data_IF_425948756985
#
_entry.id   IF_425948756985
#
_cell.length_a   1.000
_cell.length_b   1.000
_cell.length_c   1.000
_cell.angle_alpha   90.00
_cell.angle_beta   90.00
_cell.angle_gamma   90.00
#
_symmetry.space_group_name_H-M   'P 1'
#
loop_
_entity.id
_entity.type
_entity.pdbx_description
1 polymer ?
#
# COMPACT_ATOMS: atom_id res chain seq x y z
N UNK A 1 -4.41 43.46 52.11
CA UNK A 1 -3.27 42.52 52.49
C UNK A 1 -2.93 41.51 51.45
N UNK A 2 -2.40 40.65 50.82
CA UNK A 2 -1.00 40.77 50.77
C UNK A 2 -0.52 41.49 49.12
N UNK A 3 0.87 42.06 48.79
CA UNK A 3 1.66 42.45 47.76
C UNK A 3 1.76 41.67 46.98
N UNK A 4 1.47 42.47 45.75
CA UNK A 4 2.23 42.08 44.02
C UNK A 4 3.93 41.93 44.00
N UNK A 5 4.91 42.01 42.99
CA UNK A 5 4.59 41.86 41.83
C UNK A 5 5.04 41.65 40.32
N UNK A 6 4.39 42.51 39.38
CA UNK A 6 4.72 42.21 37.90
C UNK A 6 6.49 42.82 37.74
N UNK A 7 7.40 42.30 36.59
CA UNK A 7 7.72 42.80 36.04
C UNK A 7 8.52 42.47 34.35
N UNK A 8 8.47 43.35 33.76
CA UNK A 8 8.59 43.24 32.30
C UNK A 8 10.45 42.99 32.14
N UNK A 9 11.08 42.97 30.87
CA UNK A 9 11.79 43.96 30.46
C UNK A 9 12.33 42.83 28.62
N UNK A 10 12.32 43.60 27.74
CA UNK A 10 13.11 43.39 26.35
C UNK A 10 14.51 43.32 26.37
N UNK A 11 14.89 42.68 25.19
CA UNK A 11 16.37 43.03 24.78
C UNK A 11 16.41 42.48 23.10
N UNK A 12 16.31 43.18 21.72
CA UNK A 12 17.44 42.87 20.63
C UNK A 12 18.57 43.45 21.23
N UNK A 13 19.40 42.86 20.02
CA UNK A 13 20.06 43.48 19.50
C UNK A 13 20.35 43.04 18.12
N UNK A 14 20.55 44.62 16.53
CA UNK A 14 21.49 44.85 15.71
C UNK A 14 22.13 43.90 14.52
N UNK A 15 21.59 44.71 13.73
CA UNK A 15 22.06 44.81 12.22
C UNK A 15 23.75 45.02 12.21
N UNK A 16 24.49 44.42 11.44
CA UNK A 16 25.43 45.00 10.92
C UNK A 16 25.68 44.75 9.27
N UNK A 17 25.42 45.40 8.10
CA UNK A 17 26.40 45.42 6.83
C UNK A 17 27.55 44.56 6.92
N UNK A 18 27.02 44.92 5.29
CA UNK A 18 27.50 44.94 3.86
C UNK A 18 28.81 44.28 3.05
N UNK A 19 28.16 44.33 2.12
CA UNK A 19 29.45 44.33 0.90
C UNK A 19 28.76 43.28 -0.12
N UNK A 20 28.49 43.66 -1.17
CA UNK A 20 29.42 43.77 -2.26
C UNK A 20 29.90 43.20 -3.10
N UNK A 21 29.91 42.67 -4.49
CA UNK A 21 30.53 42.69 -5.54
C UNK A 21 31.43 41.72 -5.65
N UNK A 22 31.36 40.67 -6.76
CA UNK A 22 32.50 40.58 -8.10
C UNK A 22 31.77 39.92 -9.19
N UNK A 23 31.32 40.30 -10.46
CA UNK A 23 31.57 39.90 -11.88
C UNK A 23 32.74 39.02 -12.11
N UNK A 24 32.93 37.94 -12.68
CA UNK A 24 34.12 37.27 -13.87
C UNK A 24 33.42 36.31 -14.31
N UNK A 25 32.77 36.46 -15.79
CA UNK A 25 33.14 35.70 -17.13
C UNK A 25 34.66 35.90 -17.10
N UNK A 26 34.77 34.63 -17.83
CA UNK A 26 35.36 34.20 -19.09
C UNK A 26 35.57 32.74 -19.50
N UNK A 27 34.24 32.38 -20.50
CA UNK A 27 35.10 32.14 -22.18
C UNK A 27 36.88 31.55 -21.72
N UNK A 28 37.39 30.53 -22.51
CA UNK A 28 36.64 30.15 -23.51
C UNK A 28 37.68 28.49 -24.17
N UNK A 29 36.78 27.48 -24.93
CA UNK A 29 37.84 27.01 -26.01
C UNK A 29 38.75 26.61 -26.27
N UNK A 30 39.87 25.70 -26.53
CA UNK A 30 40.08 25.26 -27.68
C UNK A 30 41.57 24.15 -27.11
N UNK A 31 41.16 22.70 -27.46
CA UNK A 31 41.51 21.89 -28.44
C UNK A 31 42.99 21.16 -29.06
N UNK A 32 43.12 20.37 -29.49
CA UNK A 32 43.79 19.84 -29.98
C UNK A 32 45.29 20.12 -29.00
N UNK A 33 46.11 18.62 -29.07
CA UNK A 33 46.48 17.66 -30.15
C UNK A 33 47.48 16.61 -29.88
N UNK A 34 47.16 16.10 -30.01
CA UNK A 34 48.15 14.43 -31.06
C UNK A 34 49.34 14.09 -30.12
N UNK A 35 49.32 12.65 -29.78
CA UNK A 35 50.15 11.69 -30.69
C UNK A 35 50.47 10.22 -29.66
N UNK A 36 49.91 9.49 -30.90
CA UNK A 36 50.64 7.89 -30.68
C UNK A 36 51.11 7.33 -29.50
N UNK A 37 50.86 6.11 -29.26
CA UNK A 37 51.25 4.75 -29.89
C UNK A 37 50.64 3.51 -30.41
N UNK A 38 51.17 2.40 -30.94
CA UNK A 38 50.21 1.59 -31.86
C UNK A 38 50.54 0.49 -30.98
N UNK A 39 50.06 -0.68 -31.64
CA UNK A 39 49.58 -1.89 -30.98
C UNK A 39 48.08 -2.71 -31.76
N UNK A 40 48.43 -3.40 -32.76
CA UNK A 40 47.45 -4.07 -33.82
C UNK A 40 47.59 -5.70 -33.06
N UNK A 41 46.36 -6.43 -33.23
CA UNK A 41 46.05 -7.14 -33.69
C UNK A 41 44.61 -7.84 -34.43
N UNK A 42 44.49 -8.23 -35.40
CA UNK A 42 43.50 -8.92 -35.71
C UNK A 42 41.84 -8.90 -35.19
N UNK A 43 41.09 -8.37 -36.61
CA UNK A 43 39.38 -8.46 -36.50
C UNK A 43 39.45 -9.10 -37.58
N UNK A 44 39.01 -10.05 -37.36
CA UNK A 44 38.14 -10.85 -38.40
C UNK A 44 36.61 -10.02 -39.24
N UNK A 45 36.84 -9.92 -40.86
CA UNK A 45 36.13 -9.52 -41.48
C UNK A 45 34.57 -10.12 -41.06
N UNK A 46 33.90 -9.51 -40.34
CA UNK A 46 32.34 -10.04 -40.17
C UNK A 46 31.99 -8.13 -41.36
N UNK A 47 30.99 -8.67 -42.38
CA UNK A 47 30.19 -7.85 -42.60
C UNK A 47 29.39 -6.63 -41.83
N UNK A 48 29.00 -5.74 -42.11
CA UNK A 48 28.29 -5.20 -41.23
C UNK A 48 26.78 -5.80 -42.20
N UNK A 49 26.11 -6.73 -40.98
CA UNK A 49 24.58 -7.06 -42.08
C UNK A 49 23.86 -5.87 -41.30
N UNK A 50 23.60 -5.43 -42.64
CA UNK A 50 22.14 -4.41 -42.63
C UNK A 50 21.16 -4.85 -42.31
N UNK A 51 20.78 -4.89 -40.77
CA UNK A 51 19.55 -5.52 -40.06
C UNK A 51 18.53 -4.50 -41.32
N UNK A 52 17.62 -5.70 -42.34
CA UNK A 52 16.74 -5.01 -43.05
C UNK A 52 15.49 -4.96 -41.69
N UNK A 53 15.30 -3.80 -42.03
CA UNK A 53 13.99 -3.11 -41.05
C UNK A 53 13.03 -3.58 -41.64
N UNK A 54 12.50 -4.68 -41.58
CA UNK A 54 11.37 -4.91 -41.91
C UNK A 54 10.47 -3.93 -41.51
N UNK A 55 9.83 -3.16 -42.94
CA UNK A 55 8.50 -1.96 -42.08
C UNK A 55 7.53 -3.52 -42.03
N UNK A 56 7.39 -3.13 -40.24
CA UNK A 56 5.97 -3.35 -39.53
C UNK A 56 5.33 -2.74 -40.41
N UNK A 57 4.46 -3.52 -41.57
CA UNK A 57 3.04 -3.42 -42.29
C UNK A 57 1.89 -3.18 -40.86
N UNK A 58 1.45 -2.02 -39.93
CA UNK A 58 0.75 -2.18 -39.35
C UNK A 58 -0.39 -2.47 -40.61
N UNK A 59 -0.92 -3.61 -40.54
CA UNK A 59 -1.92 -4.31 -41.17
C UNK A 59 -3.06 -3.28 -40.33
N UNK A 60 -4.08 -2.65 -41.24
CA UNK A 60 -5.11 -1.69 -40.57
C UNK A 60 -5.88 -3.39 -40.61
N UNK A 61 -6.53 -3.48 -39.53
CA UNK A 61 -7.76 -3.82 -38.78
C UNK A 61 -8.71 -3.29 -39.42
N UNK A 62 -9.24 -3.95 -40.64
CA UNK A 62 -10.83 -3.64 -41.46
C UNK A 62 -11.74 -3.02 -40.49
N UNK A 63 -12.12 -1.35 -40.47
CA UNK A 63 -12.79 -1.16 -39.49
C UNK A 63 -14.48 -2.07 -39.37
N UNK A 64 -14.84 -2.67 -40.41
CA UNK A 64 -15.31 -3.75 -40.25
C UNK A 64 -15.18 -4.84 -38.81
N UNK A 65 -14.14 -5.09 -38.90
CA UNK A 65 -13.65 -6.64 -37.37
C UNK A 65 -13.33 -5.52 -36.53
N UNK A 66 -13.20 -3.97 -36.31
CA UNK A 66 -13.41 -3.49 -35.28
C UNK A 66 -14.79 -3.20 -34.82
N UNK A 67 -15.38 -3.20 -35.57
CA UNK A 67 -16.70 -2.74 -35.39
C UNK A 67 -17.46 -4.36 -34.83
N UNK A 68 -17.23 -4.97 -35.18
CA UNK A 68 -17.67 -6.69 -35.37
C UNK A 68 -16.86 -7.36 -33.81
N UNK A 69 -15.70 -6.71 -33.76
CA UNK A 69 -15.27 -6.80 -32.16
C UNK A 69 -16.06 -5.86 -30.86
N UNK A 70 -16.44 -4.36 -31.59
CA UNK A 70 -17.09 -4.00 -30.64
C UNK A 70 -18.89 -4.37 -30.25
N UNK A 71 -19.15 -5.15 -31.29
CA UNK A 71 -20.47 -5.45 -31.21
C UNK A 71 -20.81 -6.90 -30.25
N UNK A 72 -19.68 -7.84 -30.87
CA UNK A 72 -19.56 -8.75 -29.90
C UNK A 72 -19.10 -8.92 -28.08
N UNK A 73 -18.53 -7.71 -27.84
CA UNK A 73 -18.07 -7.55 -26.45
C UNK A 73 -19.28 -6.47 -25.98
N UNK A 74 -20.26 -5.99 -26.39
CA UNK A 74 -21.41 -5.57 -26.20
C UNK A 74 -22.98 -6.29 -26.05
N UNK A 75 -22.04 -7.26 -26.70
CA UNK A 75 -22.90 -8.43 -26.63
C UNK A 75 -22.81 -9.32 -25.47
N UNK A 76 -21.16 -9.22 -25.48
CA UNK A 76 -21.21 -10.29 -24.13
C UNK A 76 -21.42 -9.90 -23.05
N UNK A 77 -21.21 -8.62 -22.88
CA UNK A 77 -21.08 -7.51 -22.09
C UNK A 77 -22.41 -7.62 -21.43
N UNK A 78 -23.65 -7.74 -21.94
CA UNK A 78 -25.05 -7.29 -22.04
C UNK A 78 -25.82 -9.57 -21.06
N UNK A 79 -25.04 -9.81 -22.25
CA UNK A 79 -25.43 -11.47 -21.84
C UNK A 79 -24.80 -11.55 -20.28
N UNK A 80 -23.54 -11.30 -19.79
CA UNK A 80 -22.96 -10.96 -18.62
C UNK A 80 -23.71 -10.48 -17.54
N UNK A 81 -24.24 -9.16 -18.19
CA UNK A 81 -25.08 -8.24 -17.36
C UNK A 81 -25.97 -8.78 -16.58
N UNK A 82 -27.14 -9.43 -17.43
CA UNK A 82 -28.35 -10.38 -17.08
C UNK A 82 -28.08 -11.93 -17.23
N UNK A 83 -26.91 -12.71 -17.23
CA UNK A 83 -26.36 -13.76 -16.47
C UNK A 83 -26.31 -13.73 -15.13
N UNK A 84 -25.72 -12.76 -14.52
CA UNK A 84 -24.96 -12.61 -13.15
C UNK A 84 -25.55 -11.52 -12.44
N UNK A 85 -26.76 -10.65 -13.05
CA UNK A 85 -27.69 -9.74 -12.25
C UNK A 85 -29.32 -10.48 -12.38
N UNK A 86 -29.74 -10.04 -13.22
CA UNK A 86 -31.11 -10.26 -13.80
C UNK A 86 -31.63 -11.38 -13.67
N UNK A 87 -30.50 -12.27 -14.29
CA UNK A 87 -31.14 -14.21 -14.47
C UNK A 87 -30.66 -14.92 -13.10
N UNK A 88 -29.93 -14.10 -12.61
CA UNK A 88 -29.82 -14.77 -11.15
C UNK A 88 -31.22 -14.29 -10.11
N UNK A 89 -32.21 -13.26 -9.78
CA UNK A 89 -33.28 -12.51 -9.43
C UNK A 89 -34.07 -13.86 -10.18
N UNK A 90 -34.30 -14.04 -11.49
CA UNK A 90 -35.26 -14.47 -11.74
C UNK A 90 -35.67 -15.79 -11.70
N UNK A 91 -34.38 -16.59 -11.36
CA UNK A 91 -34.33 -17.94 -10.51
C UNK A 91 -35.01 -18.08 -9.67
N UNK A 92 -35.30 -16.65 -8.67
CA UNK A 92 -35.61 -16.36 -6.84
C UNK A 92 -36.75 -15.88 -7.32
N UNK A 93 -37.21 -15.26 -8.01
CA UNK A 93 -38.57 -14.59 -7.95
C UNK A 93 -40.07 -15.72 -8.02
N UNK A 94 -41.12 -15.35 -6.78
CA UNK A 94 -41.87 -16.35 -7.09
C UNK A 94 -42.28 -16.19 -8.51
N UNK A 95 -43.04 -17.58 -9.04
CA UNK A 95 -43.97 -17.65 -10.36
C UNK A 95 -45.29 -17.35 -10.43
N UNK A 96 -45.12 -17.24 -9.27
CA UNK A 96 -46.55 -16.52 -9.42
C UNK A 96 -47.14 -14.80 -9.22
N UNK A 97 -45.92 -14.30 -8.92
CA UNK A 97 -45.51 -12.62 -9.11
C UNK A 97 -44.97 -11.86 -10.02
N UNK A 98 -45.26 -10.61 -10.74
CA UNK A 98 -44.63 -9.87 -11.29
C UNK A 98 -44.67 -8.71 -10.53
N UNK A 99 -43.25 -7.70 -10.40
CA UNK A 99 -42.89 -6.62 -9.93
C UNK A 99 -42.63 -6.00 -11.20
N UNK A 100 -43.46 -5.20 -11.65
CA UNK A 100 -43.37 -4.18 -13.04
C UNK A 100 -42.50 -3.01 -12.35
N UNK A 101 -42.58 -2.73 -11.45
CA UNK A 101 -41.57 -1.29 -10.76
C UNK A 101 -40.80 -1.32 -9.62
N UNK A 102 -40.09 -2.62 -10.07
CA UNK A 102 -38.88 -2.74 -9.04
C UNK A 102 -38.10 -3.32 -10.53
N UNK A 103 -36.72 -2.62 -9.86
CA UNK A 103 -35.77 -3.30 -10.46
C UNK A 103 -34.22 -4.48 -9.66
N UNK A 104 -33.49 -4.91 -10.40
CA UNK A 104 -32.69 -5.61 -9.55
C UNK A 104 -31.76 -4.47 -8.46
N UNK A 105 -31.48 -3.74 -8.88
CA UNK A 105 -31.09 -2.80 -7.54
C UNK A 105 -31.82 -2.62 -6.08
N UNK A 106 -33.57 -2.26 -6.56
CA UNK A 106 -34.01 -2.04 -5.24
C UNK A 106 -34.54 -3.73 -4.50
N UNK A 107 -34.42 -4.80 -5.18
CA UNK A 107 -34.37 -6.18 -4.78
C UNK A 107 -33.02 -6.03 -4.34
N UNK A 108 -31.71 -5.86 -4.20
CA UNK A 108 -30.62 -5.57 -3.65
C UNK A 108 -30.60 -4.78 -2.60
N UNK A 109 -30.95 -3.75 -2.61
CA UNK A 109 -31.27 -2.50 -1.44
C UNK A 109 -31.97 -2.98 0.03
N UNK A 110 -33.20 -3.39 -0.67
CA UNK A 110 -33.75 -4.29 0.42
C UNK A 110 -33.66 -5.40 0.91
N UNK A 111 -32.93 -6.50 0.12
CA UNK A 111 -31.93 -7.44 0.54
C UNK A 111 -30.61 -7.31 1.42
N UNK A 112 -30.35 -6.00 1.32
CA UNK A 112 -28.92 -5.67 2.15
C UNK A 112 -29.82 -4.96 3.52
N UNK A 113 -30.91 -4.77 3.07
CA UNK A 113 -31.43 -3.64 4.74
C UNK A 113 -31.96 -5.10 5.83
N UNK A 114 -32.18 -5.82 4.83
CA UNK A 114 -33.09 -7.07 5.40
C UNK A 114 -31.76 -8.11 6.20
N UNK A 115 -30.44 -7.87 5.52
CA UNK A 115 -29.32 -8.96 6.24
C UNK A 115 -28.53 -7.99 6.73
N UNK A 116 -29.00 -6.66 7.18
CA UNK A 116 -27.75 -6.03 7.93
C UNK A 116 -27.07 -5.92 9.10
N UNK A 117 -28.44 -7.34 9.99
CA UNK A 117 -27.69 -7.38 11.11
C UNK A 117 -27.10 -8.53 10.92
N UNK A 118 -26.69 -9.23 10.28
CA UNK A 118 -25.37 -9.76 10.17
C UNK A 118 -24.04 -9.18 9.22
N UNK A 119 -24.08 -7.90 9.25
CA UNK A 119 -22.68 -7.59 8.63
C UNK A 119 -21.93 -7.54 9.88
N UNK A 120 -20.79 -7.65 9.50
CA UNK A 120 -19.40 -7.21 10.62
C UNK A 120 -19.26 -5.49 10.41
N UNK A 121 -19.76 -5.27 11.49
CA UNK A 121 -19.09 -3.48 11.65
C UNK A 121 -17.46 -3.65 11.75
N UNK A 122 -17.31 -2.29 10.47
CA UNK A 122 -15.76 -2.17 10.27
C UNK A 122 -15.71 -0.74 10.47
N UNK A 123 -14.70 0.10 11.48
CA UNK A 123 -14.08 1.33 11.85
C UNK A 123 -14.02 1.85 10.52
N UNK A 124 -14.35 3.78 10.44
CA UNK A 124 -14.37 4.64 9.30
C UNK A 124 -13.39 5.37 9.54
N UNK A 125 -12.16 5.95 8.70
CA UNK A 125 -11.17 6.73 8.56
C UNK A 125 -11.17 7.22 9.97
N UNK A 126 -12.12 7.78 10.34
CA UNK A 126 -12.31 9.43 11.00
C UNK A 126 -12.04 7.99 12.87
N UNK A 127 -12.85 6.99 12.82
CA UNK A 127 -13.10 6.63 13.89
C UNK A 127 -11.91 6.02 14.07
N UNK A 128 -10.60 5.35 13.31
CA UNK A 128 -9.66 4.71 13.41
C UNK A 128 -8.29 6.24 13.38
N UNK A 129 -8.41 6.89 13.18
CA UNK A 129 -8.10 8.39 13.45
C UNK A 129 -7.91 8.87 15.28
N UNK A 130 -9.65 8.60 15.72
CA UNK A 130 -9.69 8.96 16.98
C UNK A 130 -9.40 8.04 17.96
N UNK A 131 -9.26 6.62 17.37
CA UNK A 131 -8.72 5.46 18.22
C UNK A 131 -6.96 5.78 18.22
N UNK A 132 -6.54 6.20 17.38
CA UNK A 132 -4.63 5.77 17.24
C UNK A 132 -4.63 6.91 17.65
N UNK A 133 -5.42 8.28 18.01
CA UNK A 133 -5.13 9.60 18.65
C UNK A 133 -4.99 9.23 20.17
N UNK A 134 -6.12 8.36 20.68
CA UNK A 134 -6.32 7.99 21.89
C UNK A 134 -4.81 6.91 22.49
N UNK A 135 -4.69 5.85 21.76
CA UNK A 135 -3.45 5.04 21.99
C UNK A 135 -2.01 5.87 22.36
N UNK A 136 -1.99 6.84 21.05
CA UNK A 136 -0.97 7.90 20.84
C UNK A 136 -0.51 8.74 22.47
N UNK A 137 -1.93 9.31 22.99
CA UNK A 137 -1.62 9.74 23.88
C UNK A 137 -1.78 9.12 25.15
N UNK A 138 -2.38 8.50 25.43
CA UNK A 138 -2.18 7.34 26.42
C UNK A 138 -0.92 6.36 26.50
N UNK A 139 -0.21 6.41 25.72
CA UNK A 139 1.03 5.73 25.56
C UNK A 139 0.67 3.95 25.72
N UNK A 140 -0.04 3.74 24.69
CA UNK A 140 -0.85 2.09 24.87
C UNK A 140 -0.55 1.49 23.79
N UNK A 141 0.41 -0.10 23.56
CA UNK A 141 0.78 -0.71 22.17
C UNK A 141 -0.67 -0.47 21.80
N UNK A 142 -0.48 -0.41 20.36
CA UNK A 142 -1.55 -0.34 19.55
C UNK A 142 -0.91 -0.68 18.31
N UNK A 143 -1.28 -1.72 17.45
CA UNK A 143 -0.90 -2.19 15.84
C UNK A 143 -2.34 -2.15 14.89
N UNK A 144 -1.99 -1.56 14.04
CA UNK A 144 -2.86 -1.68 12.84
C UNK A 144 -2.42 -2.45 11.58
N UNK A 145 -2.76 -3.13 11.38
CA UNK A 145 -2.14 -4.06 10.49
C UNK A 145 -2.72 -4.11 9.08
N UNK A 146 -2.69 -4.24 7.96
CA UNK A 146 -3.60 -4.88 6.47
C UNK A 146 -2.93 -5.47 6.00
N UNK A 147 -4.44 -6.13 5.24
CA UNK A 147 -4.32 -7.29 4.34
C UNK A 147 -4.70 -7.26 3.30
N UNK A 148 -3.88 -7.10 2.48
CA UNK A 148 -4.00 -7.00 1.06
C UNK A 148 -3.95 -8.55 0.11
N UNK A 149 -3.83 -8.52 -1.29
CA UNK A 149 -3.95 -9.88 -2.08
C UNK A 149 -2.71 -10.51 -1.71
N UNK A 150 -1.35 -9.56 -1.56
CA UNK A 150 0.09 -10.71 -0.80
C UNK A 150 -0.16 -11.01 0.11
N UNK A 151 -0.01 -10.45 1.30
CA UNK A 151 -1.01 -11.11 2.46
C UNK A 151 -1.79 -12.49 2.65
N UNK A 152 -2.99 -12.25 1.76
CA UNK A 152 -3.92 -13.63 1.63
C UNK A 152 -3.21 -14.74 0.97
N UNK A 153 -2.56 -14.64 -0.12
CA UNK A 153 -2.30 -15.50 -0.61
C UNK A 153 -0.97 -16.35 -0.13
N UNK A 154 0.07 -15.62 0.72
CA UNK A 154 0.83 -16.15 1.42
C UNK A 154 0.03 -16.95 2.69
N UNK A 155 -0.91 -16.18 3.34
CA UNK A 155 -2.03 -17.04 4.02
C UNK A 155 -2.74 -18.53 3.46
N UNK A 156 -2.53 -18.51 1.88
CA UNK A 156 -3.66 -19.55 1.18
C UNK A 156 -2.41 -20.95 0.47
N UNK A 157 -1.90 -20.63 1.18
CA UNK A 157 -0.55 -22.07 0.99
C UNK A 157 -0.37 -22.94 1.71
N UNK A 158 -1.16 -23.65 0.73
CA UNK A 158 -1.25 -25.79 1.21
C UNK A 158 -2.75 -25.39 2.24
N UNK A 159 -3.19 -24.57 2.38
CA UNK A 159 -4.92 -24.34 3.18
C UNK A 159 -5.71 -24.44 2.38
N UNK A 160 -5.71 -23.29 1.61
CA UNK A 160 -6.95 -23.49 0.35
C UNK A 160 -6.23 -23.16 -1.08
N UNK A 161 -5.00 -23.28 -1.76
CA UNK A 161 -4.54 -23.22 -2.49
C UNK A 161 -3.30 -24.34 -2.61
N UNK A 162 -2.78 -24.73 -3.48
CA UNK A 162 -1.28 -25.44 -3.53
C UNK A 162 -0.03 -24.62 -3.63
N UNK A 163 0.78 -24.64 -3.46
CA UNK A 163 1.61 -24.25 -3.89
C UNK A 163 2.26 -23.85 -5.21
N UNK A 164 1.95 -24.42 -6.22
CA UNK A 164 1.41 -24.64 -7.71
C UNK A 164 0.56 -23.25 -7.81
N UNK A 165 -0.08 -23.09 -7.13
CA UNK A 165 -1.76 -22.12 -7.70
C UNK A 165 -1.10 -20.87 -6.83
N UNK A 166 -0.57 -20.52 -5.73
CA UNK A 166 0.17 -19.59 -5.12
C UNK A 166 1.37 -19.07 -6.39
N UNK A 167 2.13 -19.81 -6.32
CA UNK A 167 2.88 -19.30 -7.68
C UNK A 167 2.99 -18.62 -9.08
N UNK A 168 1.52 -19.48 -9.24
CA UNK A 168 0.92 -18.79 -10.51
C UNK A 168 0.28 -17.73 -10.32
N UNK A 169 -0.65 -17.34 -9.53
CA UNK A 169 -1.32 -16.13 -8.92
C UNK A 169 -0.58 -15.11 -7.83
N UNK A 170 0.36 -15.30 -7.80
CA UNK A 170 1.17 -14.77 -6.69
C UNK A 170 2.81 -14.33 -7.30
N UNK A 171 3.00 -14.66 -8.31
CA UNK A 171 4.63 -14.13 -8.51
C UNK A 171 5.42 -13.12 -8.66
N UNK A 172 4.17 -12.07 -8.05
CA UNK A 172 4.98 -10.58 -6.99
C UNK A 172 4.89 -10.61 -5.67
N UNK A 173 4.95 -12.07 -5.19
CA UNK A 173 5.15 -12.59 -3.61
C UNK A 173 6.67 -12.31 -3.37
N UNK A 174 7.49 -12.62 -4.33
CA UNK A 174 8.66 -12.52 -3.99
C UNK A 174 9.42 -11.22 -3.73
N UNK A 175 9.05 -10.40 -4.51
CA UNK A 175 9.26 -8.84 -4.03
C UNK A 175 8.68 -8.31 -2.79
N UNK A 176 7.45 -8.95 -2.41
CA UNK A 176 6.85 -8.65 -1.27
C UNK A 176 7.66 -9.45 -0.36
N UNK A 177 8.32 -9.97 -0.33
CA UNK A 177 9.54 -10.43 0.83
C UNK A 177 9.00 -12.35 1.24
N UNK A 178 8.32 -13.02 0.03
CA UNK A 178 7.56 -14.25 0.32
C UNK A 178 8.81 -14.98 -0.78
N UNK A 179 9.22 -16.00 -0.12
CA UNK A 179 10.06 -16.96 -1.00
C UNK A 179 9.20 -18.11 -1.17
N UNK A 180 8.32 -18.85 -2.03
CA UNK A 180 6.94 -19.16 -1.59
C UNK A 180 7.92 -20.76 -2.21
N UNK A 181 7.32 -21.92 -1.55
CA UNK A 181 6.57 -22.09 -0.20
C UNK A 181 7.33 -21.17 1.18
N UNK A 182 6.28 -20.90 1.46
CA UNK A 182 7.33 -19.84 3.08
C UNK A 182 5.91 -20.09 3.93
N UNK A 183 5.58 -21.59 4.44
CA UNK A 183 4.45 -21.67 5.21
C UNK A 183 4.78 -20.93 6.80
N UNK A 184 6.19 -20.69 7.16
CA UNK A 184 6.57 -20.50 8.50
C UNK A 184 5.69 -18.76 8.57
N UNK A 185 5.76 -18.22 7.15
CA UNK A 185 5.04 -16.83 7.37
C UNK A 185 3.75 -17.11 7.22
N UNK A 186 3.38 -18.21 6.63
CA UNK A 186 2.02 -18.50 6.70
C UNK A 186 1.16 -18.39 7.98
N UNK A 187 2.33 -19.29 9.11
CA UNK A 187 1.62 -19.69 10.42
C UNK A 187 1.76 -17.80 11.26
N UNK A 188 2.91 -17.06 10.95
CA UNK A 188 3.39 -15.85 11.66
C UNK A 188 2.17 -14.91 11.36
N UNK A 189 2.07 -14.65 9.91
CA UNK A 189 0.59 -14.08 9.91
C UNK A 189 -0.68 -13.98 10.16
N UNK A 190 -1.04 -15.28 10.36
CA UNK A 190 -2.10 -16.04 11.38
C UNK A 190 -1.87 -15.71 12.84
N UNK A 191 -0.97 -15.85 13.14
CA UNK A 191 -0.62 -15.28 14.30
C UNK A 191 -0.78 -14.24 14.93
N UNK A 192 -0.52 -13.28 13.72
CA UNK A 192 -0.30 -11.70 14.17
C UNK A 192 -1.34 -10.96 13.84
N UNK A 193 -2.45 -11.86 13.35
CA UNK A 193 -3.67 -11.65 12.29
C UNK A 193 -4.93 -11.44 13.89
N UNK A 194 -4.62 -12.87 14.86
CA UNK A 194 -5.54 -12.90 15.83
C UNK A 194 -5.14 -11.98 16.73
N UNK A 195 -3.29 -11.54 17.05
CA UNK A 195 -2.98 -10.61 18.07
C UNK A 195 -3.36 -8.80 17.65
N UNK A 196 -3.34 -8.73 16.36
CA UNK A 196 -3.41 -7.00 16.35
C UNK A 196 -4.59 -6.45 17.02
N UNK A 197 -4.27 -5.41 16.69
CA UNK A 197 -5.48 -4.14 17.45
C UNK A 197 -6.42 -4.17 16.70
N UNK A 198 -6.02 -3.90 15.45
CA UNK A 198 -6.67 -3.49 14.40
C UNK A 198 -6.10 -3.84 12.50
N UNK A 199 -7.36 -4.88 12.54
CA UNK A 199 -6.70 -5.24 10.84
C UNK A 199 -7.82 -4.98 9.55
N UNK A 200 -6.99 -3.79 8.96
CA UNK A 200 -7.43 -3.66 7.61
C UNK A 200 -8.09 -5.04 6.48
N UNK A 201 -8.85 -5.16 5.89
CA UNK A 201 -9.20 -5.85 5.11
C UNK A 201 -9.64 -5.35 3.35
N UNK A 202 -9.87 -6.32 2.67
CA UNK A 202 -10.02 -5.98 1.29
C UNK A 202 -11.64 -5.95 1.45
N UNK A 203 -12.67 -4.72 1.09
CA UNK A 203 -13.78 -4.51 0.49
C UNK A 203 -14.16 -5.12 -0.88
N UNK A 204 -13.23 -5.21 -1.65
CA UNK A 204 -13.93 -6.04 -3.11
C UNK A 204 -13.90 -7.30 -2.56
N UNK A 205 -15.43 -7.42 -3.29
CA UNK A 205 -15.77 -8.70 -3.83
C UNK A 205 -15.15 -9.62 -4.86
N UNK A 206 -14.19 -9.43 -5.19
CA UNK A 206 -13.55 -10.15 -6.59
C UNK A 206 -12.76 -11.47 -5.34
N UNK A 207 -12.32 -12.18 -6.40
CA UNK A 207 -11.81 -13.44 -6.39
C UNK A 207 -10.84 -13.50 -4.97
N UNK A 208 -9.64 -12.68 -5.15
CA UNK A 208 -8.64 -12.53 -4.78
C UNK A 208 -8.70 -11.55 -3.10
N UNK A 209 -9.56 -11.09 -3.21
CA UNK A 209 -10.21 -10.36 -2.14
C UNK A 209 -11.24 -11.25 -0.68
N UNK A 210 -12.11 -10.47 -0.62
CA UNK A 210 -12.80 -11.04 0.23
C UNK A 210 -13.24 -12.58 0.26
N UNK A 211 -13.47 -13.16 -0.84
CA UNK A 211 -13.92 -14.54 -1.40
C UNK A 211 -12.36 -15.68 -0.48
N UNK A 212 -10.98 -15.19 -1.11
CA UNK A 212 -10.36 -15.43 0.01
C UNK A 212 -10.34 -15.33 0.87
N UNK A 213 -9.86 -14.14 1.52
CA UNK A 213 -10.09 -13.54 2.80
C UNK A 213 -10.95 -14.82 3.91
N UNK A 214 -11.95 -14.58 3.36
CA UNK A 214 -12.66 -15.80 4.59
C UNK A 214 -12.63 -17.24 4.07
N UNK A 215 -11.89 -17.59 2.90
CA UNK A 215 -11.43 -19.09 2.82
C UNK A 215 -10.04 -19.12 3.60
N UNK A 216 -9.39 -18.48 3.94
CA UNK A 216 -8.07 -18.46 4.86
C UNK A 216 -8.32 -18.37 6.15
N UNK A 217 -9.45 -17.53 6.44
CA UNK A 217 -9.54 -16.91 7.59
C UNK A 217 -10.45 -18.43 8.52
N UNK A 218 -11.54 -19.45 7.86
CA UNK A 218 -12.17 -20.50 8.00
C UNK A 218 -11.52 -21.24 8.48
N UNK A 219 -9.56 -21.86 7.14
CA UNK A 219 -8.90 -22.61 7.14
C UNK A 219 -8.19 -22.57 8.40
N UNK A 220 -7.71 -21.43 9.21
CA UNK A 220 -6.57 -20.97 10.17
C UNK A 220 -7.94 -20.96 11.41
N UNK A 221 -9.18 -21.08 11.25
CA UNK A 221 -9.91 -21.18 12.70
C UNK A 221 -9.96 -19.34 13.02
N UNK A 222 -9.87 -18.42 12.17
CA UNK A 222 -9.64 -16.84 12.46
C UNK A 222 -11.13 -16.42 12.10
N UNK A 223 -11.90 -16.00 13.51
CA UNK A 223 -13.66 -15.72 13.16
C UNK A 223 -13.78 -14.28 13.21
N UNK A 224 -14.07 -13.72 12.14
CA UNK A 224 -14.34 -11.71 11.84
C UNK A 224 -14.77 -11.28 12.97
N UNK A 225 -15.72 -11.22 13.62
CA UNK A 225 -16.03 -11.16 15.17
C UNK A 225 -15.29 -11.17 16.11
N UNK A 226 -14.30 -11.70 16.40
CA UNK A 226 -13.38 -11.79 17.15
C UNK A 226 -12.46 -10.23 17.01
N UNK A 227 -12.32 -10.23 16.13
CA UNK A 227 -11.43 -9.13 15.50
C UNK A 227 -12.20 -8.03 15.28
N UNK A 228 -11.25 -6.48 15.45
CA UNK A 228 -11.33 -5.25 14.88
C UNK A 228 -10.95 -4.84 13.76
N UNK A 229 -12.15 -4.74 13.05
CA UNK A 229 -11.83 -4.47 11.48
C UNK A 229 -12.20 -2.91 10.94
N UNK A 230 -11.08 -2.88 10.23
CA UNK A 230 -11.29 -1.73 8.90
C UNK A 230 -10.74 -1.64 7.60
N UNK A 231 -10.91 -0.83 6.75
CA UNK A 231 -10.54 -0.64 5.21
C UNK A 231 -8.91 -1.53 4.93
N UNK A 232 -8.33 -2.40 4.16
CA UNK A 232 -6.59 -2.48 4.03
C UNK A 232 -6.68 -1.04 3.48
N UNK A 233 -7.19 -0.67 2.99
CA UNK A 233 -6.45 0.93 2.10
C UNK A 233 -6.87 2.07 3.01
N UNK A 234 -7.36 1.94 4.32
CA UNK A 234 -7.29 2.84 5.72
C UNK A 234 -6.22 3.94 5.48
N UNK A 235 -4.85 3.33 5.51
CA UNK A 235 -4.03 4.38 5.08
C UNK A 235 -4.06 5.32 4.08
N UNK A 236 -4.65 5.15 3.15
CA UNK A 236 -4.87 6.42 1.85
C UNK A 236 -5.89 7.26 2.58
N UNK A 237 -7.17 6.81 3.33
CA UNK A 237 -8.11 7.37 3.42
C UNK A 237 -7.80 8.09 4.56
N UNK A 238 -6.97 7.74 5.66
CA UNK A 238 -6.24 8.79 6.50
C UNK A 238 -5.25 9.57 6.06
N UNK A 239 -4.70 9.52 5.13
CA UNK A 239 -4.06 10.96 4.63
C UNK A 239 -4.51 11.64 3.56
N UNK A 240 -5.52 11.13 3.03
CA UNK A 240 -6.06 12.05 1.96
C UNK A 240 -7.47 12.95 2.53
N UNK A 241 -7.98 12.61 3.68
CA UNK A 241 -8.44 13.49 4.84
C UNK A 241 -7.89 13.93 5.79
N UNK A 242 -6.60 13.97 5.97
CA UNK A 242 -5.38 14.84 6.20
C UNK A 242 -5.38 14.55 7.70
N UNK A 243 -6.04 13.31 8.39
CA UNK A 243 -5.37 12.72 9.49
C UNK A 243 -4.63 12.11 9.86
N UNK A 244 -3.88 11.38 8.86
CA UNK A 244 -2.65 11.25 8.87
C UNK A 244 -1.69 12.04 9.15
N UNK A 245 -1.29 12.95 9.00
CA UNK A 245 -0.42 14.09 9.37
C UNK A 245 -0.36 14.84 10.37
N UNK A 246 -2.13 14.91 11.05
CA UNK A 246 -2.26 15.30 12.41
C UNK A 246 -1.80 14.17 13.23
N UNK A 247 -2.06 13.27 12.99
CA UNK A 247 -1.05 11.94 13.89
C UNK A 247 0.31 11.91 14.11
N UNK A 248 0.69 12.21 12.87
CA UNK A 248 2.42 12.76 12.99
C UNK A 248 2.72 13.90 13.87
N UNK A 249 2.23 14.86 13.67
CA UNK A 249 2.56 16.42 14.33
C UNK A 249 2.39 16.15 15.71
N UNK A 250 3.96 16.76 16.61
CA UNK A 250 4.22 16.68 17.58
C UNK A 250 4.91 15.46 18.52
N UNK A 251 5.13 14.27 17.36
CA UNK A 251 5.30 12.92 17.70
C UNK A 251 6.67 12.93 17.32
N UNK A 252 7.71 11.51 18.26
CA UNK A 252 8.58 11.03 17.47
C UNK A 252 8.28 9.77 16.53
N UNK A 253 8.85 9.70 15.15
CA UNK A 253 8.34 9.02 14.35
C UNK A 253 9.49 8.44 14.12
N UNK A 254 9.49 6.78 14.15
CA UNK A 254 10.04 5.74 13.64
C UNK A 254 9.84 5.40 12.43
N UNK A 255 10.81 5.33 10.83
CA UNK A 255 10.32 5.03 9.79
C UNK A 255 11.21 3.44 9.70
N UNK A 256 10.25 2.74 8.98
CA UNK A 256 10.68 1.11 8.42
C UNK A 256 10.77 0.85 7.36
N UNK A 257 11.26 0.34 6.88
CA UNK A 257 10.82 -0.42 4.99
C UNK A 257 12.34 0.19 4.42
N UNK A 258 12.12 -0.24 3.40
CA UNK A 258 13.41 -0.11 1.83
C UNK A 258 13.57 1.70 1.83
N UNK A 259 12.28 2.23 1.68
CA UNK A 259 12.01 3.49 1.90
C UNK A 259 12.08 4.64 2.60
N UNK A 260 12.61 3.71 3.54
CA UNK A 260 12.49 4.55 4.91
C UNK A 260 13.56 6.01 5.35
N UNK A 261 14.69 5.96 4.52
CA UNK A 261 15.41 7.12 4.08
C UNK A 261 14.61 8.09 3.87
N UNK A 262 14.23 7.89 2.64
CA UNK A 262 13.69 8.85 1.28
C UNK A 262 12.05 9.18 1.91
N UNK A 263 11.61 8.37 2.82
CA UNK A 263 10.20 8.83 3.31
C UNK A 263 10.54 9.80 4.73
N UNK A 264 11.39 9.47 5.43
CA UNK A 264 11.90 10.37 6.57
C UNK A 264 12.35 11.57 6.11
N UNK A 265 12.83 12.10 4.70
CA UNK A 265 13.14 12.91 4.22
C UNK A 265 12.04 14.03 4.08
N UNK A 266 11.16 13.38 3.48
CA UNK A 266 9.84 13.78 3.02
C UNK A 266 8.81 14.57 3.97
N UNK A 267 9.10 13.48 5.10
CA UNK A 267 8.37 13.93 6.08
C UNK A 267 8.88 15.24 7.13
N UNK A 268 10.50 14.74 7.51
CA UNK A 268 10.79 15.93 7.75
C UNK A 268 10.74 17.70 7.60
N UNK A 269 10.58 17.34 5.82
CA UNK A 269 10.57 18.49 5.06
C UNK A 269 8.67 19.39 5.27
N UNK A 270 8.00 18.20 6.02
CA UNK A 270 6.35 18.81 6.24
C UNK A 270 6.78 19.02 8.04
N UNK A 271 7.62 18.82 8.44
CA UNK A 271 8.02 19.61 10.08
C UNK A 271 7.74 18.08 10.96
N UNK A 272 7.66 16.81 10.59
CA UNK A 272 7.41 15.79 10.64
C UNK A 272 8.80 15.58 12.21
N UNK A 273 9.20 14.85 13.23
CA UNK A 273 10.31 14.97 14.07
C UNK A 273 10.48 13.29 13.64
N UNK A 274 11.14 12.93 13.11
CA UNK A 274 12.38 11.49 12.89
C UNK A 274 13.01 11.33 13.98
N UNK A 275 12.57 10.09 14.56
CA UNK A 275 13.06 9.62 15.88
C UNK A 275 14.41 8.47 15.28
N UNK A 276 14.21 8.05 13.59
CA UNK A 276 15.47 7.38 13.43
C UNK A 276 14.59 6.59 12.26
N UNK A 277 15.48 5.87 11.53
CA UNK A 277 14.86 5.29 9.94
C UNK A 277 15.78 3.17 10.13
N UNK A 278 15.05 2.32 9.92
CA UNK A 278 15.51 0.74 10.21
C UNK A 278 15.27 0.58 8.54
N UNK A 279 16.16 0.51 7.72
CA UNK A 279 16.71 0.07 6.61
C UNK A 279 17.81 -1.14 6.22
N UNK A 280 17.54 -1.98 5.06
CA UNK A 280 16.50 -2.50 4.30
C UNK A 280 15.51 -3.76 5.10
N UNK A 281 14.36 -3.67 4.42
CA UNK A 281 13.85 -5.65 5.39
C UNK A 281 13.79 -6.37 4.67
N UNK A 282 14.70 -7.48 4.95
CA UNK A 282 14.53 -8.24 3.87
C UNK A 282 13.49 -9.35 3.98
N UNK A 283 12.33 -9.09 3.68
CA UNK A 283 11.47 -10.09 3.63
C UNK A 283 10.81 -10.45 4.70
N UNK A 284 9.89 -11.58 5.08
CA UNK A 284 9.21 -11.88 6.50
C UNK A 284 10.02 -12.22 7.28
N UNK A 285 10.95 -13.31 7.29
CA UNK A 285 12.08 -13.89 8.23
C UNK A 285 12.85 -12.89 8.50
N UNK A 286 13.13 -11.41 8.22
CA UNK A 286 14.08 -10.48 8.80
C UNK A 286 13.13 -9.85 10.09
N UNK A 287 12.20 -10.11 10.00
CA UNK A 287 11.33 -8.75 11.10
C UNK A 287 11.66 -8.92 12.15
N UNK A 288 12.22 -10.16 13.19
CA UNK A 288 12.89 -10.44 14.37
C UNK A 288 14.05 -9.22 14.58
N UNK A 289 14.95 -9.29 13.58
CA UNK A 289 16.34 -8.19 13.76
C UNK A 289 15.88 -6.34 13.63
N UNK A 290 14.46 -6.53 12.30
CA UNK A 290 14.00 -5.50 12.24
C UNK A 290 13.74 -5.06 13.70
N UNK A 291 12.52 -5.74 14.42
CA UNK A 291 11.72 -5.32 15.82
C UNK A 291 12.91 -5.04 16.87
N UNK A 292 14.05 -5.70 16.64
CA UNK A 292 15.47 -5.38 17.79
C UNK A 292 15.94 -4.15 17.17
N UNK A 293 16.13 -3.89 16.02
CA UNK A 293 16.76 -2.69 16.60
C UNK A 293 15.86 -1.71 16.02
N UNK A 294 14.62 -1.73 15.98
CA UNK A 294 13.64 -0.55 16.02
C UNK A 294 13.32 -0.47 17.71
N UNK A 295 13.21 -1.20 17.99
CA UNK A 295 13.26 -1.41 19.95
C UNK A 295 14.42 -0.39 20.38
N UNK A 296 15.71 -0.15 19.75
CA UNK A 296 16.56 0.64 20.51
C UNK A 296 15.82 2.08 20.19
N UNK A 297 14.77 2.51 19.34
CA UNK A 297 14.95 3.82 19.43
C UNK A 297 13.73 4.18 19.95
N UNK A 298 13.87 5.95 20.61
CA UNK A 298 13.20 6.24 21.04
C UNK A 298 12.27 7.08 20.52
N UNK A 299 11.01 6.35 19.82
CA UNK A 299 9.78 7.04 19.25
C UNK A 299 8.78 6.69 20.04
N UNK A 300 7.42 7.26 19.65
CA UNK A 300 6.31 7.61 19.96
C UNK A 300 5.37 6.65 18.95
N UNK A 301 5.41 6.80 17.47
CA UNK A 301 4.93 5.83 16.28
C UNK A 301 5.79 5.64 15.58
N UNK A 302 5.33 4.30 14.80
CA UNK A 302 6.26 3.78 14.00
C UNK A 302 5.48 3.49 12.20
N UNK A 303 5.85 3.83 11.41
CA UNK A 303 5.23 4.16 9.83
C UNK A 303 6.30 2.64 9.26
N UNK A 304 5.40 1.90 9.01
CA UNK A 304 6.08 0.08 8.45
C UNK A 304 5.83 0.29 6.91
N UNK A 305 6.50 0.25 5.76
CA UNK A 305 6.60 -0.24 4.75
C UNK A 305 7.19 -0.87 4.09
N UNK A 306 6.98 -2.50 4.58
CA UNK A 306 7.82 -3.21 4.33
C UNK A 306 7.37 -4.32 3.57
N UNK A 307 6.49 -4.50 2.69
CA UNK A 307 5.55 -5.36 2.01
C UNK A 307 5.09 -6.38 3.28
N UNK A 308 5.16 -7.56 2.91
CA UNK A 308 4.37 -8.45 3.81
C UNK A 308 4.61 -8.52 5.69
N UNK A 309 6.03 -8.35 5.63
CA UNK A 309 6.92 -8.15 6.50
C UNK A 309 6.19 -7.17 7.23
N UNK A 310 5.67 -6.27 7.27
CA UNK A 310 5.19 -4.88 7.84
C UNK A 310 4.17 -5.76 8.87
N UNK A 311 3.18 -6.28 8.31
CA UNK A 311 2.36 -7.60 9.47
C UNK A 311 3.06 -7.86 11.30
N UNK A 312 4.30 -8.64 10.73
CA UNK A 312 4.51 -9.27 12.16
C UNK A 312 5.32 -8.16 12.20
N UNK A 313 5.81 -7.11 12.07
CA UNK A 313 6.55 -6.51 12.17
C UNK A 313 5.89 -5.03 13.20
N UNK A 314 4.66 -4.75 12.76
CA UNK A 314 4.03 -3.79 13.41
C UNK A 314 3.23 -4.45 14.83
N UNK A 315 2.98 -5.70 14.86
CA UNK A 315 2.43 -6.71 15.76
C UNK A 315 3.76 -6.52 17.18
N UNK A 316 4.75 -7.11 16.42
CA UNK A 316 5.68 -7.78 17.37
C UNK A 316 6.20 -6.38 17.95
N UNK A 317 6.62 -4.94 16.83
CA UNK A 317 7.11 -4.29 17.91
C UNK A 317 6.80 -3.39 18.81
N UNK A 318 4.96 -3.18 18.67
CA UNK A 318 3.87 -2.31 19.56
C UNK A 318 4.27 -3.77 20.52
N UNK A 319 3.97 -4.97 20.62
CA UNK A 319 4.36 -5.72 21.81
C UNK A 319 4.76 -5.59 22.87
N UNK A 320 6.30 -5.36 22.13
CA UNK A 320 7.74 -5.49 22.86
C UNK A 320 7.88 -3.72 23.31
N UNK A 321 7.62 -2.86 22.80
CA UNK A 321 7.96 -1.31 23.36
C UNK A 321 6.90 -0.78 23.65
N UNK A 322 5.78 -1.20 23.53
CA UNK A 322 4.26 -0.36 24.34
C UNK A 322 3.65 0.78 23.35
N UNK A 323 4.49 0.86 22.10
CA UNK A 323 4.24 1.72 21.38
C UNK A 323 3.38 1.64 20.25
N UNK A 324 2.60 2.36 19.20
CA UNK A 324 1.66 2.70 18.01
C UNK A 324 2.68 2.03 17.09
N UNK A 325 2.40 1.10 16.31
CA UNK A 325 2.93 0.83 15.01
C UNK A 325 1.82 0.77 13.82
N UNK A 326 1.95 1.94 12.94
CA UNK A 326 0.91 1.42 11.80
C UNK A 326 1.94 0.92 10.15
N UNK A 327 1.09 -0.54 10.22
CA UNK A 327 1.52 -0.76 8.35
C UNK A 327 0.97 0.29 7.40
N UNK A 328 2.26 1.07 6.76
CA UNK A 328 2.25 2.18 5.85
C UNK A 328 1.63 1.63 4.09
N UNK A 329 2.40 0.48 4.21
CA UNK A 329 2.21 0.14 2.96
C UNK A 329 3.20 0.90 1.54
N UNK A 330 2.06 1.17 0.85
CA UNK A 330 2.58 1.81 -0.42
C UNK A 330 2.22 3.54 -0.40
N UNK A 331 1.58 4.09 0.70
CA UNK A 331 1.53 5.46 0.92
C UNK A 331 2.58 6.16 1.26
N UNK A 332 3.75 5.47 1.55
CA UNK A 332 5.41 5.65 1.15
C UNK A 332 6.00 6.34 -0.25
N UNK A 333 5.36 5.16 -1.18
CA UNK A 333 5.62 5.60 -2.41
C UNK A 333 4.69 6.83 -2.82
N UNK A 334 3.87 7.29 -2.77
CA UNK A 334 3.14 8.64 -2.91
C UNK A 334 3.34 9.49 -2.28
N UNK A 335 4.00 9.61 -0.86
CA UNK A 335 4.54 10.84 -0.22
C UNK A 335 6.22 11.06 -0.38
N UNK A 336 6.76 10.33 -1.01
CA UNK A 336 8.17 10.24 -1.40
C UNK A 336 8.24 10.66 -3.02
N UNK A 337 7.15 10.48 -3.97
CA UNK A 337 7.06 11.10 -4.90
C UNK A 337 8.11 9.43 -5.60
N UNK A 338 8.39 8.72 -5.10
CA UNK A 338 9.14 7.68 -5.81
C UNK A 338 8.29 6.55 -5.96
N UNK A 339 8.37 6.02 -7.51
CA UNK A 339 7.77 5.36 -8.13
C UNK A 339 8.35 3.78 -8.15
N UNK A 340 7.85 2.67 -7.16
CA UNK A 340 8.48 1.54 -7.12
C UNK A 340 7.94 0.79 -8.00
N UNK A 341 8.39 -0.43 -8.36
CA UNK A 341 8.29 -1.25 -9.96
C UNK A 341 7.05 -0.99 -10.03
N UNK A 342 5.63 -1.16 -9.17
CA UNK A 342 4.72 -0.92 -9.56
C UNK A 342 3.95 0.30 -9.00
N UNK A 343 4.30 1.24 -10.00
CA UNK A 343 2.93 2.39 -10.40
C UNK A 343 3.20 2.14 -11.95
N UNK A 344 2.86 0.99 -12.69
CA UNK A 344 2.35 1.32 -14.14
C UNK A 344 0.62 0.73 -14.52
N UNK A 345 0.28 1.32 -13.47
CA UNK A 345 -1.36 1.46 -14.13
C UNK A 345 -1.78 2.64 -12.71
N UNK A 346 -2.79 3.52 -13.25
CA UNK A 346 -3.47 4.26 -12.22
C UNK A 346 -4.94 2.99 -11.78
N UNK A 347 -4.97 3.01 -10.57
CA UNK A 347 -5.75 2.65 -10.25
C UNK A 347 -7.05 3.21 -10.90
N UNK A 348 -7.82 2.21 -11.39
CA UNK A 348 -9.40 2.32 -12.18
C UNK A 348 -9.89 3.26 -11.12
N UNK A 349 -10.83 4.85 -11.40
CA UNK A 349 -11.26 5.51 -10.04
C UNK A 349 -12.76 4.41 -9.05
N UNK A 350 -13.07 3.75 -10.29
CA UNK A 350 -13.96 2.59 -9.85
C UNK A 350 -13.47 1.90 -7.96
N UNK A 351 -12.57 2.03 -7.62
CA UNK A 351 -11.75 1.46 -6.52
C UNK A 351 -11.77 2.38 -5.66
N UNK A 352 -12.81 3.64 -5.11
CA UNK A 352 -12.47 4.11 -4.06
C UNK A 352 -14.15 4.98 -4.02
N UNK A 353 -15.07 4.22 -4.43
CA UNK A 353 -16.72 4.23 -3.84
C UNK A 353 -16.67 2.77 -3.46
#
# INVERSE_FOLDING_TARGET
MSKWPRRRSQATPRRLKSGATSKRTFRRKSKADRRKRAGGKRRSARRPLRRAVLPIIAEKIPQEAEEQATDRYDEGYKEGLYAGGEGLLEKRLPPNLIFPDLTLEDFLAEGIAALRYRGIPILQPVDVYAELERMLTAKQPYSLVRLGDGELLTLAQEKVMTIEEVRQKGAFLVYAGIDVPDLQASEELASCIRSASLVGVPLSRSPHFQPLLFAVWRAYGIHPHTLRLTSSTVNYSLNDEGYMMRLLTGRRVLVIGDLADPLAQSLMGRGVRIAGTVSPVRGVSDFPRVVDIAAMYEFDLALVSAGIAAVPICVHLANRTGKVAIDFGHLANRITGLTGPFVRHPLPAAAIE
#
